data_IF_725411595219
#
_entry.id   IF_725411595219
#
_cell.length_a   1.000
_cell.length_b   1.000
_cell.length_c   1.000
_cell.angle_alpha   90.00
_cell.angle_beta   90.00
_cell.angle_gamma   90.00
#
_symmetry.space_group_name_H-M   'P 1'
#
loop_
_entity.id
_entity.type
_entity.pdbx_description
1 polymer ?
#
# COMPACT_ATOMS: atom_id res chain seq x y z
N UNK A 1 5.29 64.02 45.13
CA UNK A 1 4.87 63.81 43.62
C UNK A 1 5.44 61.99 43.25
N UNK A 2 4.49 61.05 43.40
CA UNK A 2 5.02 59.55 43.01
C UNK A 2 3.64 59.38 41.60
N UNK A 3 4.68 59.07 40.53
CA UNK A 3 4.63 58.43 39.44
C UNK A 3 4.65 57.00 39.61
N UNK A 4 3.53 56.15 39.79
CA UNK A 4 2.83 54.77 39.50
C UNK A 4 3.27 54.53 38.29
N UNK A 5 3.58 53.63 37.74
CA UNK A 5 3.85 52.92 36.13
C UNK A 5 2.79 51.58 36.71
N UNK A 6 2.09 51.80 35.33
CA UNK A 6 0.81 50.63 35.54
C UNK A 6 1.60 49.48 34.59
N UNK A 7 2.31 48.43 34.49
CA UNK A 7 2.50 47.46 33.89
C UNK A 7 1.61 46.71 33.34
N UNK A 8 0.59 46.39 32.30
CA UNK A 8 0.03 45.99 31.47
C UNK A 8 0.68 44.62 31.24
N UNK A 9 0.35 43.37 31.68
CA UNK A 9 0.69 41.74 31.03
C UNK A 9 -0.51 41.73 30.35
N UNK A 10 0.33 41.59 29.09
CA UNK A 10 -0.63 40.80 27.97
C UNK A 10 -0.81 39.44 28.13
N UNK A 11 -1.80 38.46 28.39
CA UNK A 11 -1.52 37.33 28.45
C UNK A 11 -1.86 36.97 26.99
N UNK A 12 -1.31 37.09 25.78
CA UNK A 12 -1.43 36.15 24.75
C UNK A 12 -2.08 34.79 24.91
N UNK A 13 -3.31 34.12 24.90
CA UNK A 13 -3.77 33.15 24.86
C UNK A 13 -3.67 32.45 23.42
N UNK A 14 -2.70 31.40 23.12
CA UNK A 14 -2.55 30.76 22.36
C UNK A 14 -3.93 30.00 22.27
N UNK A 15 -5.13 30.19 21.30
CA UNK A 15 -5.91 29.33 21.08
C UNK A 15 -5.49 29.08 19.72
N UNK A 16 -4.91 27.50 20.16
CA UNK A 16 -4.84 26.51 18.88
C UNK A 16 -6.18 25.91 18.47
N UNK A 17 -6.47 26.54 17.57
CA UNK A 17 -7.82 26.06 16.36
C UNK A 17 -7.04 25.02 16.12
N UNK A 18 -8.13 24.10 16.40
CA UNK A 18 -7.94 22.60 15.70
C UNK A 18 -8.76 23.12 14.58
N UNK A 19 -8.03 23.10 12.81
CA UNK A 19 -8.69 23.47 11.35
C UNK A 19 -9.38 22.40 11.68
N UNK A 20 -10.50 21.99 11.81
CA UNK A 20 -11.52 21.15 11.35
C UNK A 20 -11.52 21.16 9.81
N UNK A 21 -11.31 20.63 9.40
CA UNK A 21 -11.78 20.45 7.71
C UNK A 21 -12.85 20.26 8.03
N UNK A 22 -13.33 21.64 6.67
CA UNK A 22 -14.35 21.92 6.71
C UNK A 22 -15.65 20.59 5.83
N UNK A 23 -16.90 20.43 6.53
CA UNK A 23 -16.87 18.70 5.70
C UNK A 23 -17.12 19.54 4.09
N UNK A 24 -17.00 18.09 3.13
CA UNK A 24 -17.01 18.05 1.81
C UNK A 24 -18.21 18.39 1.56
N UNK A 25 -18.76 19.12 1.03
CA UNK A 25 -20.21 20.10 0.56
C UNK A 25 -19.80 18.99 -0.95
N UNK A 26 -21.13 18.06 -1.05
CA UNK A 26 -21.10 17.45 -2.44
C UNK A 26 -21.53 18.51 -3.37
N UNK A 27 -21.27 18.70 -4.51
CA UNK A 27 -21.02 19.83 -5.20
C UNK A 27 -22.80 19.52 -5.93
N UNK A 28 -23.51 20.84 -6.01
CA UNK A 28 -25.09 20.38 -6.29
C UNK A 28 -25.14 19.42 -7.94
N UNK A 29 -25.63 18.54 -7.97
CA UNK A 29 -26.14 18.21 -8.78
C UNK A 29 -27.52 18.76 -9.59
N UNK A 30 -27.37 18.93 -10.65
CA UNK A 30 -28.46 19.95 -11.74
C UNK A 30 -29.01 18.56 -13.06
N UNK A 31 -30.20 17.89 -12.89
CA UNK A 31 -30.57 17.08 -13.71
C UNK A 31 -31.13 17.56 -14.54
N UNK A 32 -30.50 17.80 -15.73
CA UNK A 32 -30.85 18.47 -17.10
C UNK A 32 -30.86 17.18 -17.90
N UNK A 33 -32.43 16.99 -18.56
CA UNK A 33 -32.43 15.78 -19.64
C UNK A 33 -32.56 14.36 -18.72
N UNK A 34 -32.73 14.22 -17.65
CA UNK A 34 -32.51 13.08 -17.38
C UNK A 34 -31.47 12.16 -16.93
N UNK A 35 -29.99 13.09 -17.16
CA UNK A 35 -28.84 12.61 -16.21
C UNK A 35 -28.04 13.61 -15.57
N UNK A 36 -27.79 13.16 -14.64
CA UNK A 36 -27.32 14.04 -13.63
C UNK A 36 -25.66 14.34 -13.78
N UNK A 37 -25.85 15.80 -13.91
CA UNK A 37 -25.01 16.67 -14.41
C UNK A 37 -24.33 17.21 -12.73
N UNK A 38 -23.35 16.75 -12.86
CA UNK A 38 -21.92 17.25 -11.74
C UNK A 38 -21.68 18.80 -12.18
N UNK A 39 -21.68 19.76 -11.17
CA UNK A 39 -20.82 21.01 -11.27
C UNK A 39 -19.91 21.00 -11.19
N UNK A 40 -18.78 19.79 -11.12
CA UNK A 40 -17.25 19.98 -10.98
C UNK A 40 -17.04 20.02 -13.10
N UNK A 41 -16.11 20.76 -12.74
CA UNK A 41 -15.33 21.10 -14.21
C UNK A 41 -14.62 19.25 -14.25
N UNK A 42 -14.07 18.49 -13.70
CA UNK A 42 -13.78 17.94 -13.76
C UNK A 42 -13.62 16.55 -12.50
N UNK A 43 -13.80 15.39 -12.21
CA UNK A 43 -13.81 14.34 -11.56
C UNK A 43 -13.42 13.30 -12.14
N UNK A 44 -13.38 12.22 -11.07
CA UNK A 44 -12.86 11.15 -11.00
C UNK A 44 -14.20 10.50 -10.52
N UNK A 45 -14.65 9.14 -11.64
CA UNK A 45 -15.37 7.74 -11.44
C UNK A 45 -14.67 6.46 -10.87
N UNK A 46 -15.21 5.95 -9.73
CA UNK A 46 -14.31 4.92 -9.26
C UNK A 46 -15.78 3.40 -9.76
N UNK A 47 -15.45 2.45 -10.51
CA UNK A 47 -16.41 1.69 -10.97
C UNK A 47 -15.95 0.61 -9.73
N UNK A 48 -17.05 0.41 -8.87
CA UNK A 48 -16.97 -0.73 -7.78
C UNK A 48 -17.53 -2.19 -8.35
N UNK A 49 -18.34 -2.17 -9.48
CA UNK A 49 -18.28 -3.49 -9.81
C UNK A 49 -17.34 -3.89 -10.65
N UNK A 50 -16.46 -3.08 -11.64
CA UNK A 50 -15.17 -3.29 -12.41
C UNK A 50 -14.22 -3.93 -11.20
N UNK A 51 -14.41 -2.79 -9.73
CA UNK A 51 -13.06 -4.07 -9.35
C UNK A 51 -13.73 -5.05 -8.39
N UNK A 52 -14.83 -5.65 -8.37
CA UNK A 52 -15.24 -6.75 -7.63
C UNK A 52 -15.06 -7.44 -8.58
N UNK A 53 -15.45 -7.31 -9.94
CA UNK A 53 -14.73 -8.05 -11.29
C UNK A 53 -13.74 -8.92 -11.24
N UNK A 54 -12.95 -7.76 -10.95
CA UNK A 54 -11.05 -8.43 -10.92
C UNK A 54 -10.95 -9.08 -9.86
N UNK A 55 -11.41 -8.68 -8.75
CA UNK A 55 -11.22 -9.28 -7.10
C UNK A 55 -11.83 -11.05 -7.88
N UNK A 56 -12.87 -11.18 -8.89
CA UNK A 56 -13.12 -12.57 -8.89
C UNK A 56 -12.65 -13.34 -9.43
N UNK A 57 -12.42 -12.73 -10.99
CA UNK A 57 -11.42 -12.95 -11.68
C UNK A 57 -10.37 -13.50 -11.53
N UNK A 58 -9.06 -13.21 -10.51
CA UNK A 58 -8.36 -13.13 -10.15
C UNK A 58 -8.39 -14.59 -9.18
N UNK A 59 -9.86 -14.63 -8.13
CA UNK A 59 -10.07 -15.73 -7.29
C UNK A 59 -9.76 -16.88 -8.07
N UNK A 60 -10.83 -16.62 -8.85
CA UNK A 60 -10.61 -17.68 -10.07
C UNK A 60 -10.08 -18.51 -10.86
N UNK A 61 -8.94 -17.63 -11.36
CA UNK A 61 -7.88 -17.95 -11.92
C UNK A 61 -7.06 -18.60 -10.93
N UNK A 62 -6.91 -18.26 -9.60
CA UNK A 62 -6.07 -19.11 -8.50
C UNK A 62 -6.87 -20.44 -8.04
N UNK A 63 -8.04 -20.38 -8.01
CA UNK A 63 -8.58 -21.86 -7.80
C UNK A 63 -8.68 -21.45 -6.12
N UNK A 64 -9.77 -22.72 -5.38
CA UNK A 64 -9.73 -22.95 -4.28
C UNK A 64 -8.62 -23.02 -3.18
N UNK A 65 -7.94 -23.83 -4.06
CA UNK A 65 -6.73 -24.26 -3.31
C UNK A 65 -5.22 -23.38 -3.66
N UNK A 66 -5.75 -22.17 -4.00
CA UNK A 66 -4.70 -21.63 -4.35
C UNK A 66 -4.21 -20.77 -3.32
N UNK A 67 -2.99 -19.94 -3.53
CA UNK A 67 -2.16 -19.15 -2.58
C UNK A 67 -3.40 -17.81 -2.15
N UNK A 68 -3.39 -17.45 -1.11
CA UNK A 68 -4.41 -16.00 -0.38
C UNK A 68 -3.90 -14.76 -1.10
N UNK A 69 -4.67 -13.85 -1.31
CA UNK A 69 -4.53 -12.41 -1.89
C UNK A 69 -4.13 -11.45 -0.61
N UNK A 70 -3.54 -11.07 -1.06
CA UNK A 70 -2.99 -9.73 -0.19
C UNK A 70 -3.60 -8.63 -1.08
N UNK A 71 -4.71 -7.79 -0.97
CA UNK A 71 -4.93 -6.62 -1.69
C UNK A 71 -3.98 -5.76 -1.72
N UNK A 72 -3.42 -4.94 -2.66
CA UNK A 72 -2.56 -4.06 -2.30
C UNK A 72 -3.48 -2.75 -2.65
N UNK A 73 -3.33 -1.67 -1.82
CA UNK A 73 -4.20 -1.12 -2.02
C UNK A 73 -3.50 0.42 -1.21
N UNK A 74 -2.44 0.21 -1.00
CA UNK A 74 -1.51 1.19 -0.65
C UNK A 74 -1.61 2.51 -1.86
N UNK A 75 -1.07 4.43 -0.94
CA UNK A 75 -1.48 5.24 -2.17
C UNK A 75 -2.80 5.85 -1.82
N UNK A 76 -3.78 5.65 -1.16
CA UNK A 76 -4.90 5.88 -1.67
C UNK A 76 -5.84 4.80 -2.09
N UNK A 77 -5.56 3.56 -2.73
CA UNK A 77 -5.90 2.52 -3.38
C UNK A 77 -5.51 2.89 -4.66
N UNK A 78 -3.87 3.41 -5.03
CA UNK A 78 -4.03 3.91 -6.16
C UNK A 78 -4.38 4.92 -6.79
N UNK A 79 -4.76 6.03 -5.46
CA UNK A 79 -6.03 6.96 -6.14
C UNK A 79 -7.38 6.85 -6.40
N UNK A 80 -7.66 5.73 -6.19
CA UNK A 80 -8.86 5.09 -6.36
C UNK A 80 -10.15 5.89 -4.72
N UNK A 81 -9.38 5.74 -4.01
CA UNK A 81 -10.37 6.10 -2.53
C UNK A 81 -10.11 4.88 -1.83
N UNK A 82 -9.65 4.48 -0.77
CA UNK A 82 -9.22 2.84 -0.06
C UNK A 82 -10.90 3.23 0.63
N UNK A 83 -11.80 3.91 1.10
CA UNK A 83 -12.68 3.90 1.67
C UNK A 83 -13.92 3.63 0.91
N UNK A 84 -13.65 3.70 -0.30
CA UNK A 84 -14.96 3.04 -1.22
C UNK A 84 -14.57 1.76 -1.45
N UNK A 85 -13.12 1.04 -1.90
CA UNK A 85 -13.09 -0.37 -2.08
C UNK A 85 -12.69 -0.76 -1.17
N UNK A 86 -12.36 -0.74 0.40
CA UNK A 86 -12.42 -1.84 1.23
C UNK A 86 -13.94 -2.41 1.20
N UNK A 87 -14.89 -2.32 1.25
CA UNK A 87 -16.26 -2.99 1.47
C UNK A 87 -16.41 -3.90 0.57
N UNK A 88 -15.93 -3.53 -0.90
CA UNK A 88 -15.52 -4.78 -1.49
C UNK A 88 -14.54 -5.42 -1.70
N UNK A 89 -13.80 -5.49 -0.92
CA UNK A 89 -12.69 -6.43 -0.44
C UNK A 89 -13.18 -7.46 0.63
N UNK A 90 -13.76 -6.99 1.98
CA UNK A 90 -14.36 -7.41 2.56
C UNK A 90 -15.48 -8.15 2.21
N UNK A 91 -16.21 -8.01 1.34
CA UNK A 91 -17.30 -8.38 0.53
C UNK A 91 -16.77 -9.51 -0.01
N UNK A 92 -15.25 -9.85 -0.55
CA UNK A 92 -14.92 -10.83 -1.72
C UNK A 92 -14.84 -11.82 -0.50
N UNK A 93 -13.94 -11.49 1.10
CA UNK A 93 -13.17 -12.44 1.52
C UNK A 93 -12.30 -12.35 1.52
N UNK A 94 -11.90 -11.37 1.00
CA UNK A 94 -10.10 -11.24 1.21
C UNK A 94 -9.41 -10.86 2.64
N UNK A 95 -8.47 -11.85 2.62
CA UNK A 95 -7.90 -11.83 3.96
C UNK A 95 -6.90 -10.95 4.50
N UNK A 96 -6.52 -10.93 3.39
CA UNK A 96 -5.40 -9.54 3.58
C UNK A 96 -5.03 -8.24 2.62
N UNK A 97 -4.98 -7.20 3.52
CA UNK A 97 -5.07 -5.64 3.09
C UNK A 97 -3.33 -5.66 3.37
N UNK A 98 -2.68 -4.48 2.02
CA UNK A 98 -1.32 -4.18 2.08
C UNK A 98 -1.76 -3.07 1.97
N UNK A 99 -0.70 -2.46 2.54
CA UNK A 99 -1.05 -0.81 2.91
C UNK A 99 0.25 0.30 3.62
N UNK A 100 0.43 1.41 3.03
CA UNK A 100 1.84 2.22 3.28
C UNK A 100 1.68 3.31 4.45
N UNK A 101 0.48 3.48 4.68
CA UNK A 101 0.45 4.83 5.75
C UNK A 101 -0.17 4.21 6.65
N UNK A 102 -0.04 5.05 8.25
CA UNK A 102 -1.64 4.81 9.02
C UNK A 102 -2.39 5.20 9.16
N UNK A 103 -3.02 6.15 8.26
CA UNK A 103 -3.72 6.74 7.66
C UNK A 103 -5.15 5.75 7.16
N UNK A 104 -4.11 5.28 6.09
CA UNK A 104 -4.70 3.67 5.42
C UNK A 104 -4.68 2.62 6.23
N UNK A 105 -4.54 2.44 7.61
CA UNK A 105 -4.88 1.34 7.95
C UNK A 105 -5.74 1.50 8.76
N UNK A 106 -6.21 2.73 9.39
CA UNK A 106 -7.27 3.51 9.80
C UNK A 106 -8.71 3.17 9.58
N UNK A 107 -8.42 3.98 8.30
CA UNK A 107 -9.88 3.58 7.07
C UNK A 107 -10.16 2.52 6.78
N UNK A 108 -8.99 1.40 6.35
CA UNK A 108 -9.16 0.31 7.03
C UNK A 108 -10.20 -0.28 7.35
N UNK A 109 -9.64 0.01 8.81
CA UNK A 109 -10.26 -0.52 10.25
C UNK A 109 -11.96 -0.21 10.12
N UNK A 110 -11.90 1.16 9.97
CA UNK A 110 -12.97 1.74 10.11
C UNK A 110 -14.11 1.45 8.97
N UNK A 111 -13.54 0.96 7.83
CA UNK A 111 -14.56 0.62 6.79
C UNK A 111 -14.83 -0.90 7.22
N UNK A 112 -14.57 -1.35 8.42
CA UNK A 112 -14.85 -3.08 8.99
C UNK A 112 -13.71 -4.12 8.08
N UNK A 113 -12.64 -3.93 8.18
CA UNK A 113 -11.82 -5.02 7.37
C UNK A 113 -11.04 -5.26 9.05
N UNK A 114 -11.10 -6.67 9.23
CA UNK A 114 -10.84 -7.23 10.17
C UNK A 114 -9.92 -8.24 10.26
N UNK A 115 -9.48 -8.44 8.59
CA UNK A 115 -8.37 -9.50 8.18
C UNK A 115 -6.57 -8.69 8.76
N UNK A 116 -6.01 -9.64 7.85
CA UNK A 116 -4.84 -8.90 8.53
C UNK A 116 -4.14 -7.43 7.66
N UNK A 117 -3.69 -6.68 8.23
CA UNK A 117 -3.06 -5.43 7.55
C UNK A 117 -1.52 -5.75 7.75
N UNK A 118 -1.06 -5.62 6.53
CA UNK A 118 0.29 -5.51 6.14
C UNK A 118 0.95 -4.48 5.42
N UNK A 119 1.94 -3.83 6.39
CA UNK A 119 2.56 -2.55 6.03
C UNK A 119 3.71 -3.03 4.84
N UNK A 120 3.19 -2.68 3.11
CA UNK A 120 4.52 -3.23 2.03
C UNK A 120 6.01 -2.29 1.85
N UNK A 121 6.04 -1.28 2.81
CA UNK A 121 7.49 -0.66 3.41
C UNK A 121 7.73 -0.88 4.54
N UNK A 122 8.74 -0.38 4.61
CA UNK A 122 9.73 0.27 5.84
C UNK A 122 9.01 1.29 6.72
N UNK A 123 8.66 1.11 7.67
CA UNK A 123 8.14 2.36 8.53
C UNK A 123 9.35 2.73 9.55
N UNK A 124 9.24 3.84 9.70
CA UNK A 124 9.60 4.75 11.20
C UNK A 124 9.41 4.17 12.77
N UNK A 125 10.41 4.70 13.63
CA UNK A 125 9.71 4.41 14.81
C UNK A 125 8.10 4.58 15.09
N UNK A 126 8.25 5.99 14.69
CA UNK A 126 7.20 6.60 15.63
C UNK A 126 5.89 6.21 14.60
N UNK A 127 6.06 5.63 13.39
CA UNK A 127 4.64 5.05 12.30
C UNK A 127 4.19 4.17 12.98
N UNK A 128 5.33 3.23 13.35
CA UNK A 128 5.02 2.02 14.26
C UNK A 128 4.46 2.02 15.44
N UNK A 129 4.37 2.56 16.38
CA UNK A 129 4.44 3.28 17.46
C UNK A 129 2.83 3.75 17.36
N UNK A 130 2.31 4.53 16.77
CA UNK A 130 1.15 4.84 16.11
C UNK A 130 0.07 4.06 15.66
N UNK A 131 0.55 3.07 15.01
CA UNK A 131 -0.03 1.74 14.52
C UNK A 131 -0.50 0.72 15.33
N UNK A 132 0.13 0.52 16.28
CA UNK A 132 -0.13 -0.47 17.41
C UNK A 132 -1.37 -0.71 17.44
N UNK A 133 -2.74 0.43 17.08
CA UNK A 133 -4.03 -0.10 18.07
C UNK A 133 -4.45 -0.27 16.49
N UNK A 134 -3.96 -0.67 15.11
CA UNK A 134 -4.31 -1.23 13.72
C UNK A 134 -3.96 -2.48 13.48
N UNK A 135 -2.95 -3.26 14.60
CA UNK A 135 -2.22 -4.56 14.46
C UNK A 135 -1.72 -4.61 13.15
N UNK A 136 -0.85 -3.70 12.66
CA UNK A 136 -0.05 -4.17 11.93
C UNK A 136 0.58 -5.26 11.76
N UNK A 137 0.98 -5.89 10.53
CA UNK A 137 2.04 -7.05 10.20
C UNK A 137 3.11 -6.03 9.84
N UNK A 138 3.96 -5.63 10.11
CA UNK A 138 5.24 -4.44 9.73
C UNK A 138 6.26 -5.34 8.70
N UNK A 139 7.07 -4.49 7.75
CA UNK A 139 8.13 -4.89 6.65
C UNK A 139 9.33 -4.68 7.11
N UNK A 140 10.53 -5.66 7.82
CA UNK A 140 11.55 -5.55 8.58
C UNK A 140 12.73 -6.25 6.79
N UNK A 141 14.06 -4.77 6.64
CA UNK A 141 14.56 -5.18 6.30
C UNK A 141 15.79 -5.00 6.56
N UNK A 142 16.02 -4.49 7.52
CA UNK A 142 17.51 -4.57 8.46
C UNK A 142 17.64 -4.52 10.04
N UNK A 143 18.42 -4.88 10.61
CA UNK A 143 18.66 -5.08 12.18
C UNK A 143 17.77 -3.74 13.01
N UNK A 144 18.68 -2.94 12.52
CA UNK A 144 18.44 -1.32 12.70
C UNK A 144 16.76 -1.46 12.99
N UNK A 145 16.33 -1.38 12.08
CA UNK A 145 14.99 -1.33 11.55
C UNK A 145 14.14 -2.24 12.99
N UNK A 146 14.62 -3.46 13.07
CA UNK A 146 14.10 -4.79 13.81
C UNK A 146 14.28 -4.77 15.60
N UNK A 147 15.12 -3.80 15.21
CA UNK A 147 15.90 -3.27 16.94
C UNK A 147 14.63 -2.05 17.43
N UNK A 148 14.75 -1.15 16.54
CA UNK A 148 13.63 -0.47 16.60
C UNK A 148 11.97 -0.36 17.05
N UNK A 149 11.45 -1.50 16.29
CA UNK A 149 10.25 -1.96 16.21
C UNK A 149 10.11 -2.96 17.46
N UNK A 150 10.92 -3.47 17.83
CA UNK A 150 11.50 -4.74 19.07
C UNK A 150 11.10 -3.84 20.44
N UNK A 151 11.79 -2.51 20.31
CA UNK A 151 12.31 -1.69 21.50
C UNK A 151 10.63 -1.04 21.96
N UNK A 152 10.21 -0.59 20.90
CA UNK A 152 9.06 -0.36 20.58
C UNK A 152 7.53 -1.06 21.56
N UNK A 153 7.62 -2.20 20.75
CA UNK A 153 6.99 -3.38 21.55
C UNK A 153 7.21 -3.66 22.75
N UNK A 154 8.31 -3.67 23.35
CA UNK A 154 8.61 -4.09 24.34
C UNK A 154 8.24 -2.97 25.24
N UNK A 155 8.20 -1.29 24.94
CA UNK A 155 8.01 -0.01 25.97
C UNK A 155 6.56 -0.22 25.96
N UNK A 156 5.46 -0.54 25.03
CA UNK A 156 4.30 -0.65 25.08
C UNK A 156 3.37 -2.53 25.06
N UNK A 157 4.64 -3.21 26.47
CA UNK A 157 4.35 -4.30 26.77
C UNK A 157 3.24 -5.45 25.76
N UNK A 158 3.91 -5.04 24.44
CA UNK A 158 2.75 -5.63 23.27
C UNK A 158 4.06 -6.65 22.25
N UNK A 159 3.49 -7.05 21.34
CA UNK A 159 4.16 -7.83 20.15
C UNK A 159 3.87 -7.63 18.62
N UNK A 160 4.63 -7.18 18.09
CA UNK A 160 4.58 -6.64 16.53
C UNK A 160 4.89 -7.92 15.59
N UNK A 161 3.98 -8.20 14.61
CA UNK A 161 4.38 -9.09 13.68
C UNK A 161 4.91 -8.40 12.26
N UNK A 162 5.52 -9.21 12.21
CA UNK A 162 6.65 -8.76 10.97
C UNK A 162 7.15 -10.06 9.93
N UNK A 163 7.12 -9.16 8.75
CA UNK A 163 7.97 -9.65 7.41
C UNK A 163 9.00 -9.61 7.35
N UNK A 164 10.02 -10.29 7.08
CA UNK A 164 11.05 -10.47 6.74
C UNK A 164 11.43 -9.90 5.17
N UNK A 165 11.70 -8.68 4.98
CA UNK A 165 12.24 -8.87 3.45
C UNK A 165 13.41 -9.05 2.76
N UNK A 166 13.57 -9.68 1.96
CA UNK A 166 14.63 -9.96 1.24
C UNK A 166 15.36 -9.35 0.29
N UNK A 167 16.35 -9.08 -0.09
CA UNK A 167 17.00 -8.36 -1.24
C UNK A 167 17.16 -9.62 -2.16
N UNK A 168 16.86 -10.03 -2.36
CA UNK A 168 16.77 -11.34 -3.29
C UNK A 168 16.47 -11.24 -5.16
N UNK A 169 15.97 -10.36 -5.46
CA UNK A 169 15.41 -10.05 -6.72
C UNK A 169 16.12 -8.25 -6.65
N UNK A 170 16.89 -8.31 -6.04
CA UNK A 170 18.12 -6.66 -6.45
C UNK A 170 17.02 -5.54 -6.71
N UNK A 171 15.67 -5.58 -5.55
CA UNK A 171 14.69 -4.11 -6.08
C UNK A 171 15.59 -3.37 -5.38
N UNK A 172 16.13 -3.00 -4.36
CA UNK A 172 17.14 -2.70 -3.27
C UNK A 172 16.84 -1.24 -2.98
N UNK A 173 15.07 -1.54 -2.00
CA UNK A 173 14.21 -0.73 -1.72
C UNK A 173 14.10 -1.04 -0.51
N UNK A 174 13.77 -2.34 0.32
CA UNK A 174 13.52 -2.76 1.16
C UNK A 174 14.16 -4.13 1.18
N UNK A 175 14.67 -4.86 2.56
CA UNK A 175 15.04 -6.05 2.51
C UNK A 175 16.33 -6.39 2.54
N UNK A 176 16.85 -7.07 3.45
CA UNK A 176 18.64 -7.62 4.12
C UNK A 176 18.56 -7.99 2.60
N UNK A 177 20.23 -7.69 1.81
CA UNK A 177 20.73 -8.56 0.95
C UNK A 177 21.69 -9.53 1.57
N UNK A 178 21.55 -11.04 1.32
CA UNK A 178 22.64 -12.02 2.59
C UNK A 178 23.65 -12.49 1.51
N UNK A 179 23.52 -11.73 0.39
CA UNK A 179 25.31 -11.90 -0.25
C UNK A 179 26.32 -10.71 0.21
N UNK A 180 25.61 -9.71 1.28
CA UNK A 180 26.63 -8.84 1.98
C UNK A 180 27.16 -9.39 2.89
N UNK A 181 28.72 -8.93 3.33
CA UNK A 181 29.33 -8.86 4.72
C UNK A 181 27.69 -9.14 6.39
N UNK A 182 28.07 -9.75 6.71
CA UNK A 182 27.22 -9.48 7.68
C UNK A 182 25.67 -9.79 8.24
N UNK A 183 25.23 -9.49 7.10
CA UNK A 183 23.75 -9.48 6.33
C UNK A 183 23.10 -10.80 7.12
N UNK A 184 23.63 -11.98 6.78
CA UNK A 184 22.99 -13.50 7.75
C UNK A 184 23.26 -13.32 9.00
N UNK A 185 24.30 -12.92 9.92
CA UNK A 185 24.57 -12.73 11.11
C UNK A 185 23.51 -11.71 11.92
N UNK A 186 23.10 -10.45 10.92
CA UNK A 186 22.56 -9.49 11.07
C UNK A 186 20.83 -10.06 11.11
N UNK A 187 20.33 -10.89 9.87
CA UNK A 187 19.57 -12.12 10.04
C UNK A 187 18.84 -12.53 11.30
N UNK A 188 19.86 -13.53 11.55
CA UNK A 188 19.58 -13.98 12.55
C UNK A 188 19.82 -13.20 14.12
N UNK A 189 20.18 -12.22 13.95
CA UNK A 189 19.87 -11.46 14.99
C UNK A 189 18.70 -11.04 15.46
N UNK A 190 17.84 -10.66 14.16
CA UNK A 190 16.76 -9.98 14.24
C UNK A 190 15.38 -11.20 14.06
N UNK A 191 16.08 -12.18 14.23
CA UNK A 191 14.87 -13.35 14.83
C UNK A 191 15.01 -13.76 16.20
N UNK A 192 16.27 -13.26 17.06
CA UNK A 192 16.10 -13.22 18.18
C UNK A 192 15.81 -12.05 19.13
N UNK A 193 15.17 -11.14 18.44
CA UNK A 193 14.70 -9.91 18.78
C UNK A 193 13.56 -10.06 20.02
N UNK A 194 13.36 -9.93 21.37
CA UNK A 194 12.03 -10.02 22.44
C UNK A 194 11.41 -8.73 21.39
N UNK A 195 9.87 -8.88 21.48
CA UNK A 195 8.66 -8.51 21.48
C UNK A 195 8.47 -8.35 19.59
N UNK A 196 8.71 -8.98 19.00
CA UNK A 196 8.79 -9.06 17.18
C UNK A 196 8.37 -10.26 16.99
N UNK A 197 7.71 -10.85 16.58
CA UNK A 197 7.53 -12.39 15.59
C UNK A 197 7.57 -12.23 14.22
N UNK A 198 8.12 -13.11 13.68
CA UNK A 198 7.96 -13.03 12.28
C UNK A 198 7.44 -14.03 12.02
N UNK A 199 6.49 -13.52 10.81
CA UNK A 199 5.01 -14.35 10.63
C UNK A 199 4.95 -14.67 8.72
N UNK A 200 6.04 -13.96 8.52
CA UNK A 200 6.70 -14.09 6.80
C UNK A 200 7.92 -13.50 6.53
N UNK A 201 7.61 -14.12 5.18
CA UNK A 201 9.07 -13.83 4.33
C UNK A 201 8.66 -13.29 2.94
N UNK A 202 10.06 -12.22 2.52
CA UNK A 202 10.04 -11.80 1.27
C UNK A 202 10.37 -11.09 0.49
N UNK A 203 10.74 -11.39 -0.82
CA UNK A 203 11.13 -10.34 -1.76
C UNK A 203 9.87 -9.59 -2.74
N UNK A 204 10.26 -8.44 -3.94
CA UNK A 204 9.73 -7.89 -4.52
C UNK A 204 10.40 -7.84 -5.73
N UNK A 205 9.72 -8.24 -7.15
CA UNK A 205 10.31 -8.12 -8.34
C UNK A 205 10.56 -6.55 -8.64
N UNK A 206 11.72 -6.13 -9.26
CA UNK A 206 12.01 -4.87 -9.80
C UNK A 206 11.57 -4.39 -11.64
N UNK A 207 11.44 -5.56 -11.98
CA UNK A 207 11.10 -5.74 -13.86
C UNK A 207 9.69 -6.31 -13.81
N UNK A 208 8.77 -6.65 -14.91
CA UNK A 208 8.25 -6.87 -14.97
C UNK A 208 8.60 -7.47 -16.25
N UNK A 209 9.38 -8.66 -16.27
CA UNK A 209 9.93 -9.56 -17.52
C UNK A 209 10.04 -11.01 -16.70
N UNK A 210 9.89 -11.68 -17.45
CA UNK A 210 9.43 -13.75 -16.70
C UNK A 210 10.89 -13.59 -16.99
N UNK A 211 12.05 -13.29 -17.32
CA UNK A 211 13.21 -14.58 -16.89
C UNK A 211 13.86 -13.39 -16.08
N UNK A 212 13.68 -12.37 -15.84
CA UNK A 212 14.08 -11.54 -14.65
C UNK A 212 13.74 -12.11 -13.01
N UNK A 213 11.77 -12.18 -13.49
CA UNK A 213 11.38 -12.23 -11.96
C UNK A 213 11.67 -13.83 -11.67
N UNK A 214 12.07 -15.08 -12.72
CA UNK A 214 12.74 -16.59 -12.74
C UNK A 214 13.99 -16.49 -12.01
N UNK A 215 14.90 -15.10 -12.03
CA UNK A 215 16.27 -15.74 -11.81
C UNK A 215 16.64 -14.79 -10.31
N UNK A 216 15.37 -13.39 -10.03
CA UNK A 216 15.19 -13.29 -8.73
C UNK A 216 14.37 -14.70 -8.01
N UNK A 217 13.44 -15.09 -8.04
CA UNK A 217 13.05 -15.95 -7.87
C UNK A 217 13.89 -17.55 -7.16
N UNK A 218 14.66 -17.70 -8.05
CA UNK A 218 15.35 -18.65 -7.85
C UNK A 218 16.31 -18.36 -6.61
N UNK A 219 17.04 -16.94 -6.74
CA UNK A 219 17.55 -16.54 -5.84
C UNK A 219 16.55 -16.19 -4.42
N UNK A 220 15.46 -16.08 -3.98
CA UNK A 220 14.43 -16.11 -3.31
C UNK A 220 14.35 -17.21 -2.84
N UNK A 221 14.64 -18.23 -3.61
CA UNK A 221 14.20 -19.47 -2.85
C UNK A 221 15.18 -19.91 -2.07
N UNK A 222 16.74 -19.74 -2.63
CA UNK A 222 18.17 -20.22 -1.89
C UNK A 222 18.00 -19.18 -0.38
N UNK A 223 17.72 -17.73 -0.48
CA UNK A 223 17.79 -17.22 0.29
C UNK A 223 16.61 -16.94 1.92
N UNK A 224 15.44 -17.65 1.39
CA UNK A 224 14.24 -17.86 2.37
C UNK A 224 14.55 -19.37 2.91
N UNK A 225 15.32 -20.22 2.59
CA UNK A 225 15.13 -21.47 2.65
C UNK A 225 16.65 -21.15 3.62
N UNK A 226 17.39 -20.70 3.42
CA UNK A 226 18.61 -20.66 4.31
C UNK A 226 18.12 -20.21 5.87
N UNK A 227 17.11 -19.01 5.57
CA UNK A 227 16.72 -18.02 6.16
C UNK A 227 15.79 -19.08 7.61
N UNK A 228 15.32 -19.83 6.89
CA UNK A 228 14.32 -21.24 8.03
C UNK A 228 15.06 -21.87 8.83
N UNK A 229 16.03 -22.47 7.96
CA UNK A 229 16.92 -23.54 8.09
C UNK A 229 17.87 -22.93 9.52
N UNK A 230 18.51 -22.24 9.09
CA UNK A 230 20.13 -21.48 9.93
C UNK A 230 19.05 -20.59 11.53
N UNK A 231 17.75 -20.40 10.92
CA UNK A 231 16.99 -19.17 11.72
C UNK A 231 16.12 -20.00 12.72
N UNK A 232 16.27 -21.83 12.60
CA UNK A 232 15.22 -22.51 12.91
C UNK A 232 13.68 -22.45 13.16
N UNK A 233 13.54 -22.04 12.07
CA UNK A 233 12.11 -21.04 12.25
C UNK A 233 10.49 -22.22 11.60
N UNK A 234 9.47 -22.28 12.23
CA UNK A 234 8.89 -23.02 11.62
C UNK A 234 8.21 -23.02 10.43
N UNK A 235 8.22 -23.45 9.24
CA UNK A 235 7.67 -23.03 8.10
C UNK A 235 6.03 -22.72 8.58
N UNK A 236 5.43 -23.95 8.79
CA UNK A 236 4.06 -23.79 8.98
C UNK A 236 3.72 -22.52 9.64
N UNK A 237 4.11 -21.97 9.83
CA UNK A 237 3.73 -20.34 11.04
C UNK A 237 4.37 -19.28 9.85
N UNK A 238 5.24 -19.67 8.82
CA UNK A 238 5.22 -18.01 7.85
C UNK A 238 4.74 -18.15 6.70
N UNK A 239 3.68 -16.88 5.97
CA UNK A 239 3.55 -16.65 4.95
C UNK A 239 5.02 -16.51 3.65
N UNK A 240 5.29 -16.99 3.17
CA UNK A 240 6.34 -16.74 1.87
C UNK A 240 5.62 -16.53 0.95
N UNK A 241 6.20 -15.20 0.43
CA UNK A 241 5.47 -14.18 -0.68
C UNK A 241 6.62 -13.43 -1.34
N UNK A 242 6.07 -13.41 -2.69
CA UNK A 242 6.82 -12.29 -3.60
C UNK A 242 5.93 -12.01 -4.97
N UNK A 243 5.26 -12.57 -5.52
CA UNK A 243 4.23 -12.17 -6.82
C UNK A 243 3.52 -11.02 -6.51
N UNK A 244 3.77 -9.82 -7.12
CA UNK A 244 3.54 -8.80 -7.90
C UNK A 244 1.99 -8.77 -8.39
N UNK A 245 1.03 -8.31 -9.49
CA UNK A 245 0.64 -8.38 -10.35
C UNK A 245 1.13 -9.15 -11.35
N UNK A 246 2.43 -8.48 -12.01
CA UNK A 246 3.04 -9.15 -13.23
C UNK A 246 3.29 -10.54 -12.67
N UNK A 247 3.67 -11.05 -11.52
CA UNK A 247 4.66 -12.13 -11.34
C UNK A 247 2.78 -13.44 -11.00
N UNK A 248 1.88 -12.68 -10.96
CA UNK A 248 1.00 -13.36 -10.36
C UNK A 248 -0.10 -13.82 -11.65
N UNK A 249 0.24 -13.21 -12.73
CA UNK A 249 -0.49 -13.39 -13.78
C UNK A 249 0.77 -13.94 -15.11
N UNK A 250 1.76 -14.32 -14.51
CA UNK A 250 3.08 -14.62 -15.75
C UNK A 250 4.08 -15.80 -15.09
N UNK A 251 4.35 -15.69 -13.83
CA UNK A 251 5.26 -16.82 -13.11
C UNK A 251 4.50 -17.12 -12.16
N UNK A 252 3.62 -18.18 -12.27
CA UNK A 252 2.44 -19.09 -11.38
C UNK A 252 4.15 -19.83 -10.33
N UNK A 253 5.04 -19.79 -10.30
CA UNK A 253 5.66 -20.73 -9.86
C UNK A 253 6.68 -19.34 -8.36
N UNK A 254 6.39 -18.50 -8.34
CA UNK A 254 6.35 -16.89 -7.44
C UNK A 254 5.46 -17.47 -6.92
N UNK A 255 4.12 -17.38 -6.90
CA UNK A 255 2.97 -17.71 -5.86
C UNK A 255 3.01 -17.79 -4.18
N UNK A 256 3.82 -18.90 -4.30
CA UNK A 256 3.93 -19.53 -2.79
C UNK A 256 2.80 -19.77 -1.63
N UNK A 257 2.81 -19.06 -0.49
CA UNK A 257 1.51 -18.80 0.24
C UNK A 257 0.77 -17.91 -0.21
N UNK A 258 0.90 -17.01 -0.35
CA UNK A 258 0.35 -15.29 -1.15
C UNK A 258 1.04 -14.58 -2.34
N UNK A 259 -0.12 -14.52 -2.79
CA UNK A 259 0.05 -13.26 -4.27
C UNK A 259 -0.43 -11.83 -3.77
N UNK A 260 0.49 -10.66 -3.88
CA UNK A 260 0.05 -9.14 -3.48
C UNK A 260 -0.31 -8.45 -4.81
N UNK A 261 -1.33 -8.51 -5.47
CA UNK A 261 -2.46 -7.91 -6.86
C UNK A 261 -2.31 -6.33 -6.05
N UNK A 262 -1.59 -5.43 -7.16
CA UNK A 262 -1.98 -3.94 -6.70
C UNK A 262 -2.72 -3.62 -8.17
N UNK A 263 -1.81 -3.66 -9.05
CA UNK A 263 -2.52 -3.10 -10.35
C UNK A 263 -3.41 -3.64 -10.75
N UNK A 264 -3.29 -4.55 -11.09
CA UNK A 264 -4.06 -5.97 -11.66
C UNK A 264 -5.71 -5.89 -11.03
N UNK A 265 -5.43 -4.99 -9.41
CA UNK A 265 -7.00 -5.48 -8.95
C UNK A 265 -8.12 -4.10 -9.82
N UNK A 266 -6.85 -3.58 -10.32
CA UNK A 266 -7.53 -1.85 -10.86
C UNK A 266 -8.04 -1.81 -11.94
N UNK A 267 -7.36 -3.01 -13.15
CA UNK A 267 -7.68 -2.93 -14.14
C UNK A 267 -6.28 -2.83 -15.06
N UNK A 268 -4.86 -2.57 -14.33
CA UNK A 268 -3.93 -1.87 -14.73
C UNK A 268 -2.88 -3.27 -14.79
N UNK A 269 -2.95 -3.90 -15.83
CA UNK A 269 -3.15 -5.07 -15.89
C UNK A 269 -2.06 -5.03 -17.18
N UNK A 270 -1.51 -6.24 -17.43
CA UNK A 270 -0.70 -6.49 -19.04
C UNK A 270 -1.81 -6.23 -20.28
N UNK A 271 -1.47 -5.80 -21.30
CA UNK A 271 -2.71 -5.37 -21.86
C UNK A 271 -3.00 -6.93 -22.81
N UNK A 272 -2.59 -7.64 -22.35
CA UNK A 272 -3.07 -9.12 -23.05
C UNK A 272 -3.90 -9.53 -22.56
N UNK A 273 -3.85 -9.00 -21.12
CA UNK A 273 -5.16 -9.93 -20.27
C UNK A 273 -6.32 -8.72 -20.01
N UNK A 274 -7.19 -8.81 -21.07
CA UNK A 274 -8.51 -8.09 -21.24
C UNK A 274 -9.77 -8.27 -20.19
N UNK A 275 -9.83 -9.23 -19.79
CA UNK A 275 -10.54 -9.90 -18.77
C UNK A 275 -10.34 -9.01 -17.51
N UNK A 276 -9.33 -7.89 -17.10
CA UNK A 276 -9.35 -7.08 -16.12
C UNK A 276 -10.18 -6.39 -16.54
N UNK A 277 -10.87 -4.99 -15.58
CA UNK A 277 -11.50 -3.78 -16.29
C UNK A 277 -10.97 -2.77 -15.49
N UNK A 278 -10.46 -1.76 -16.33
CA UNK A 278 -10.78 -0.61 -15.48
C UNK A 278 -11.53 0.38 -14.64
N UNK A 279 -11.19 0.44 -13.51
CA UNK A 279 -11.78 0.65 -12.38
C UNK A 279 -12.19 2.27 -12.33
N UNK A 280 -11.00 3.40 -12.38
CA UNK A 280 -11.11 4.22 -12.75
C UNK A 280 -10.94 5.15 -13.91
N UNK A 281 -12.14 5.94 -14.02
CA UNK A 281 -12.17 7.32 -15.16
C UNK A 281 -12.32 8.28 -14.52
N UNK A 282 -11.42 9.38 -15.35
CA UNK A 282 -11.13 10.34 -15.37
C UNK A 282 -12.11 11.33 -16.12
N UNK A 283 -12.70 12.49 -15.96
CA UNK A 283 -13.61 12.88 -16.57
C UNK A 283 -13.67 14.26 -16.75
N UNK A 284 -14.23 15.03 -18.01
CA UNK A 284 -14.09 16.63 -18.15
C UNK A 284 -15.00 16.64 -18.30
N UNK A 285 -15.56 18.21 -18.65
CA UNK A 285 -16.80 19.16 -19.17
C UNK A 285 -15.82 19.93 -20.40
N UNK A 286 -15.87 20.46 -21.72
CA UNK A 286 -15.07 20.91 -22.57
C UNK A 286 -16.31 22.39 -21.98
N UNK A 287 -15.03 23.36 -21.53
CA UNK A 287 -16.11 24.43 -20.81
C UNK A 287 -16.31 25.82 -22.20
N UNK A 288 -15.56 25.38 -23.15
CA UNK A 288 -15.67 26.42 -24.46
C UNK A 288 -14.94 25.65 -25.70
N UNK A 289 -15.51 26.02 -27.17
CA UNK A 289 -14.95 25.97 -28.16
C UNK A 289 -14.56 27.01 -28.85
N UNK A 290 -13.58 27.21 -29.38
CA UNK A 290 -12.89 28.44 -30.02
C UNK A 290 -12.36 28.03 -31.24
N UNK A 291 -12.55 28.92 -32.53
CA UNK A 291 -11.21 28.80 -33.46
C UNK A 291 -10.71 29.83 -33.60
N UNK A 292 -9.51 29.47 -34.07
CA UNK A 292 -8.31 30.38 -34.76
C UNK A 292 -7.89 30.13 -35.69
N UNK A 293 -7.14 31.30 -36.52
CA UNK A 293 -6.69 31.05 -37.99
C UNK A 293 -5.64 30.37 -37.61
N UNK A 294 -5.19 29.26 -38.60
CA UNK A 294 -4.55 28.51 -39.23
C UNK A 294 -2.58 29.56 -38.79
N UNK A 295 -1.89 28.72 -38.04
CA UNK A 295 -0.35 29.43 -37.59
C UNK A 295 -0.72 30.18 -36.58
N UNK A 296 -1.75 30.45 -35.28
CA UNK A 296 -1.86 30.75 -33.79
C UNK A 296 -1.29 29.32 -33.13
N UNK A 297 -1.10 29.55 -32.27
CA UNK A 297 -0.05 28.61 -30.72
C UNK A 297 -1.25 28.31 -29.92
N UNK A 298 -0.75 27.29 -29.57
CA UNK A 298 -1.26 26.64 -28.14
C UNK A 298 -0.64 26.95 -26.71
N UNK A 299 -1.11 27.42 -25.83
CA UNK A 299 -0.99 27.84 -24.25
C UNK A 299 0.45 28.60 -24.44
N UNK A 300 1.22 28.22 -22.84
CA UNK A 300 2.62 28.81 -22.50
C UNK A 300 3.41 28.47 -23.69
N UNK A 301 5.06 29.75 -24.01
CA UNK A 301 5.88 29.35 -24.45
C UNK A 301 5.57 29.39 -25.93
N UNK A 302 4.03 28.94 -26.42
CA UNK A 302 3.90 28.77 -28.18
C UNK A 302 4.27 27.45 -28.71
N UNK A 303 4.74 26.60 -27.98
CA UNK A 303 5.27 25.10 -28.29
C UNK A 303 4.57 24.72 -29.53
N UNK A 304 3.23 24.52 -29.66
CA UNK A 304 2.53 23.53 -30.69
C UNK A 304 1.59 25.27 -31.02
N UNK A 305 1.53 25.02 -32.40
CA UNK A 305 1.13 25.86 -33.34
C UNK A 305 0.16 24.88 -34.14
#
# INVERSE_FOLDING_TARGET
MHKKTLLATLVFGLLAGQAVAAPYLPLASDTRNGQEQTAANAWLEVDLTAFEHNIQTLKDRLGDKGPQICAIMKADAYGHGIDLLVPSVVKAGIPCIGIASNEEARVAREKGFEGRLMRVRAATPVEVEQALPYKLEELVGSLESAKGIADIAQRHNTNVSVHIGLNSAGMSRNGIDLRQNDAKADALAMLKLKGITPVGIMTHFPVEEKEDVKLGLAQFKLDYQWLIDAGKLDRSKLTIHAANSFATLEVPEAYFDMVRPGGLLYGDSIPSYTEYKRVMAFKTQVASVNHYPAGNTVGYDRTFT
#
